data_IF_644978571064
#
_entry.id   IF_644978571064
#
_cell.length_a   1.000
_cell.length_b   1.000
_cell.length_c   1.000
_cell.angle_alpha   90.00
_cell.angle_beta   90.00
_cell.angle_gamma   90.00
#
_symmetry.space_group_name_H-M   'P 1'
#
loop_
_entity.id
_entity.type
_entity.pdbx_description
1 polymer ?
#
# COMPACT_ATOMS: atom_id res chain seq x y z
N UNK A 1 15.96 11.08 -2.29
CA UNK A 1 15.50 10.06 -1.55
C UNK A 1 13.91 10.87 -1.17
N UNK A 2 12.96 11.04 -2.45
CA UNK A 2 12.09 11.31 -1.86
C UNK A 2 10.68 10.07 -1.58
N UNK A 3 11.26 9.35 -2.07
CA UNK A 3 10.23 7.71 -2.16
C UNK A 3 10.03 7.58 -0.54
N UNK A 4 11.31 7.62 0.14
CA UNK A 4 10.84 7.75 1.69
C UNK A 4 9.96 8.57 2.80
N UNK A 5 9.66 9.65 1.77
CA UNK A 5 8.62 10.48 2.44
C UNK A 5 7.35 10.40 2.24
N UNK A 6 6.71 9.32 1.84
CA UNK A 6 5.30 9.29 1.34
C UNK A 6 4.93 7.76 1.43
N UNK A 7 6.10 7.20 2.23
CA UNK A 7 5.15 6.05 2.76
C UNK A 7 3.93 5.71 4.05
N UNK A 8 4.78 6.91 5.20
CA UNK A 8 3.36 7.50 5.95
C UNK A 8 2.27 7.64 5.44
N UNK A 9 1.96 8.46 4.10
CA UNK A 9 1.07 8.76 3.57
C UNK A 9 0.26 7.16 3.26
N UNK A 10 0.74 6.90 2.18
CA UNK A 10 0.46 5.33 1.39
C UNK A 10 -0.07 4.62 2.68
N UNK A 11 0.36 4.33 3.38
CA UNK A 11 0.38 3.75 5.20
C UNK A 11 -0.64 4.05 5.62
N UNK A 12 -1.32 5.01 5.65
CA UNK A 12 -2.57 5.70 6.56
C UNK A 12 -3.72 5.85 5.04
N UNK A 13 -3.25 5.92 4.01
CA UNK A 13 -4.68 5.04 2.87
C UNK A 13 -4.68 3.56 2.98
N UNK A 14 -4.00 2.68 3.16
CA UNK A 14 -4.70 1.60 3.15
C UNK A 14 -5.57 1.45 4.68
N UNK A 15 -5.46 2.13 5.43
CA UNK A 15 -6.03 1.96 6.83
C UNK A 15 -6.86 2.87 6.59
N UNK A 16 -7.32 4.04 6.29
CA UNK A 16 -8.45 4.82 5.67
C UNK A 16 -9.18 4.07 5.11
N UNK A 17 -8.72 3.21 4.04
CA UNK A 17 -9.71 2.39 3.00
C UNK A 17 -10.30 1.13 3.68
N UNK A 18 -9.76 0.34 4.88
CA UNK A 18 -10.16 -0.66 5.89
C UNK A 18 -11.30 0.00 6.65
N UNK A 19 -10.78 0.85 7.14
CA UNK A 19 -11.73 1.67 8.37
C UNK A 19 -13.27 1.74 7.42
N UNK A 20 -13.39 2.53 6.15
CA UNK A 20 -14.14 2.91 5.35
C UNK A 20 -14.77 1.71 5.02
N UNK A 21 -14.55 0.86 4.38
CA UNK A 21 -15.07 -0.45 3.54
C UNK A 21 -15.23 -1.35 4.82
N UNK A 22 -14.47 -1.72 5.84
CA UNK A 22 -14.73 -2.59 6.73
C UNK A 22 -14.02 -4.03 6.15
N UNK A 23 -13.37 -3.88 5.19
CA UNK A 23 -12.42 -4.83 4.35
C UNK A 23 -11.41 -4.51 3.86
N UNK A 24 -10.10 -5.67 3.53
CA UNK A 24 -8.95 -5.14 3.17
C UNK A 24 -8.51 -4.89 1.70
N UNK A 25 -7.83 -3.75 1.04
CA UNK A 25 -7.77 -3.25 0.10
C UNK A 25 -7.02 -4.70 -0.91
N UNK A 26 -7.43 -4.25 -2.19
CA UNK A 26 -6.62 -5.18 -3.21
C UNK A 26 -5.53 -4.85 -3.15
N UNK A 27 -4.27 -5.59 -3.63
CA UNK A 27 -3.11 -4.60 -4.20
C UNK A 27 -3.17 -4.16 -5.43
N UNK A 28 -4.23 -4.47 -6.08
CA UNK A 28 -4.35 -3.63 -7.40
C UNK A 28 -5.16 -2.05 -7.36
N UNK A 29 -6.40 -2.15 -6.42
CA UNK A 29 -7.14 -1.26 -5.77
C UNK A 29 -5.58 0.08 -5.22
N UNK A 30 -4.76 -0.50 -4.65
CA UNK A 30 -3.43 0.16 -3.15
C UNK A 30 -2.61 1.05 -4.47
N UNK A 31 -2.34 -0.60 -6.18
CA UNK A 31 -1.44 0.62 -7.05
C UNK A 31 -2.29 1.60 -7.71
N UNK A 32 -3.48 1.45 -8.34
CA UNK A 32 -4.27 2.49 -8.74
C UNK A 32 -4.18 3.79 -8.09
N UNK A 33 -4.47 3.73 -6.58
CA UNK A 33 -4.19 4.56 -5.30
C UNK A 33 -3.39 5.61 -5.50
N UNK A 34 -1.62 4.86 -5.42
CA UNK A 34 -0.79 5.77 -5.23
C UNK A 34 -0.61 6.27 -6.96
N UNK A 35 -0.88 5.47 -7.55
CA UNK A 35 -1.28 6.44 -8.83
C UNK A 35 -1.40 7.14 -9.05
N UNK A 36 -3.10 7.37 -8.80
CA UNK A 36 -3.53 8.57 -8.71
C UNK A 36 -3.45 9.93 -7.17
N UNK A 37 -2.55 9.53 -6.68
CA UNK A 37 -2.69 10.40 -5.74
C UNK A 37 -1.18 10.92 -5.68
N UNK A 38 -0.52 10.38 -6.29
CA UNK A 38 0.71 10.61 -6.42
C UNK A 38 1.62 11.38 -7.55
N UNK A 39 0.41 11.15 -9.38
CA UNK A 39 0.69 10.94 -10.59
C UNK A 39 1.52 10.10 -10.96
N UNK A 40 2.38 8.66 -10.25
CA UNK A 40 2.83 8.28 -10.48
C UNK A 40 2.51 7.24 -11.77
N UNK A 41 4.07 6.42 -12.48
CA UNK A 41 3.23 5.75 -13.34
C UNK A 41 2.90 4.43 -12.40
N UNK A 42 2.78 3.48 -13.31
CA UNK A 42 2.56 1.78 -12.94
C UNK A 42 3.75 1.31 -12.15
N UNK A 43 4.91 1.17 -13.04
CA UNK A 43 5.68 1.09 -12.57
C UNK A 43 6.04 1.49 -11.02
N UNK A 44 6.13 2.74 -10.72
CA UNK A 44 6.91 3.42 -9.73
C UNK A 44 5.64 3.14 -8.45
N UNK A 45 4.15 3.05 -9.25
CA UNK A 45 2.82 2.54 -8.20
C UNK A 45 3.66 1.09 -7.75
N UNK A 46 4.05 0.25 -8.57
CA UNK A 46 4.16 -1.44 -7.97
C UNK A 46 5.48 -1.08 -6.86
N UNK A 47 6.58 -0.13 -7.35
CA UNK A 47 7.68 -0.36 -6.25
C UNK A 47 7.86 0.63 -5.22
N UNK A 48 6.39 1.00 -5.00
CA UNK A 48 6.36 1.45 -3.54
C UNK A 48 5.33 -0.11 -3.01
N UNK A 49 4.07 -0.79 -3.57
CA UNK A 49 3.78 -1.13 -2.63
C UNK A 49 5.00 -2.73 -2.47
N UNK A 50 5.94 -3.28 -3.52
CA UNK A 50 6.91 -3.98 -3.57
C UNK A 50 7.80 -3.77 -1.91
N UNK A 51 8.37 -2.40 -1.93
CA UNK A 51 9.12 -1.36 -0.60
C UNK A 51 7.38 -1.64 0.38
N UNK A 52 6.64 -1.32 0.54
CA UNK A 52 5.96 -1.94 1.41
C UNK A 52 5.65 -3.33 2.22
N UNK A 53 6.17 -4.27 1.11
CA UNK A 53 6.12 -5.51 1.60
C UNK A 53 7.51 -6.18 2.23
N UNK A 54 8.36 -5.56 1.19
CA UNK A 54 9.96 -5.62 1.94
C UNK A 54 10.26 -5.17 3.56
N UNK A 55 9.60 -3.73 3.76
CA UNK A 55 9.37 -3.18 4.70
C UNK A 55 8.88 -3.91 5.67
N UNK A 56 7.73 -5.01 5.50
CA UNK A 56 6.89 -6.07 6.33
C UNK A 56 5.63 -5.29 7.04
N UNK A 57 5.21 -4.40 6.23
CA UNK A 57 4.10 -3.43 6.51
C UNK A 57 3.22 -4.22 5.89
N UNK A 58 3.00 -4.86 4.87
CA UNK A 58 2.02 -5.38 4.41
C UNK A 58 2.39 -6.53 3.84
N UNK A 59 1.21 -7.59 3.78
CA UNK A 59 1.42 -8.57 2.86
C UNK A 59 0.46 -8.47 1.75
N UNK A 60 0.92 -9.33 0.35
CA UNK A 60 -0.39 -9.91 -0.77
C UNK A 60 -0.41 -10.80 -0.39
N UNK A 61 -1.93 -11.71 0.09
CA UNK A 61 -2.40 -13.29 -0.42
C UNK A 61 -2.64 -13.58 -1.85
N UNK A 62 -2.54 -14.91 -2.33
CA UNK A 62 -2.61 -15.00 -3.45
C UNK A 62 -3.78 -14.55 -3.82
N UNK A 63 -4.69 -14.17 -3.21
CA UNK A 63 -6.63 -13.63 -3.92
C UNK A 63 -5.72 -12.65 -4.49
N UNK A 64 -4.36 -11.60 -3.81
CA UNK A 64 -4.64 -10.41 -4.12
C UNK A 64 -4.77 -9.60 -3.05
N UNK A 65 -5.57 -10.19 -1.56
CA UNK A 65 -5.81 -8.61 -0.52
C UNK A 65 -4.55 -8.95 0.37
N UNK A 66 -4.63 -7.23 0.19
CA UNK A 66 -3.20 -6.99 0.98
C UNK A 66 -3.73 -7.19 2.73
N UNK A 67 -2.67 -7.47 3.79
CA UNK A 67 -3.13 -7.65 4.95
C UNK A 67 -2.02 -6.58 5.63
N UNK A 68 -2.53 -6.01 6.32
CA UNK A 68 -1.45 -5.31 6.99
C UNK A 68 -0.56 -6.15 8.32
N UNK A 69 0.72 -5.75 8.48
CA UNK A 69 1.30 -6.75 10.00
C UNK A 69 0.87 -5.89 10.77
N UNK A 70 0.44 -5.95 11.98
CA UNK A 70 0.46 -5.58 13.34
C UNK A 70 1.79 -5.73 13.86
N UNK A 71 2.39 -4.34 14.16
CA UNK A 71 3.75 -4.46 14.48
C UNK A 71 4.45 -5.69 15.31
N UNK A 72 5.11 -6.57 14.31
CA UNK A 72 6.57 -6.79 14.86
C UNK A 72 7.42 -5.81 15.07
N UNK A 73 7.43 -4.81 15.74
CA UNK A 73 8.20 -3.52 16.31
C UNK A 73 7.91 -2.00 14.91
#
# INVERSE_FOLDING_TARGET
MLRKQNYPAIMDMIKAYEYKHKKQIMYVTLLDYIQQAYKFSRTTAREYGEDLRHMNYITVQADGKVIRMAGRN
#
